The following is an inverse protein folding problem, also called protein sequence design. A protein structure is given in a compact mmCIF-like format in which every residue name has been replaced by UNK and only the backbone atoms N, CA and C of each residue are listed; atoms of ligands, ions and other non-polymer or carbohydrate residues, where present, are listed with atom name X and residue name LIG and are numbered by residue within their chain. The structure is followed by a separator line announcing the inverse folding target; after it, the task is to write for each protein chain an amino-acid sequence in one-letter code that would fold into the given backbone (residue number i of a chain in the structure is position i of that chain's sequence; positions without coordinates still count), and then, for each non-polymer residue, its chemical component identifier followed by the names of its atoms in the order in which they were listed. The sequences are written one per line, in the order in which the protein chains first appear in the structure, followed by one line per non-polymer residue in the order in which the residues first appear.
data_IF_494908313654
#
_entry.id   IF_494908313654
#
_cell.length_a   1.000
_cell.length_b   1.000
_cell.length_c   1.000
_cell.angle_alpha   90.00
_cell.angle_beta   90.00
_cell.angle_gamma   90.00
#
_symmetry.space_group_name_H-M   'P 1'
#
loop_
_entity.id
_entity.type
_entity.pdbx_description
1 polymer ?
#
# COMPACT_ATOMS: atom_id res chain seq x y z
N UNK A 1 12.09 -17.81 4.32
CA UNK A 1 12.11 -18.38 3.15
C UNK A 1 10.33 -17.80 3.05
N UNK A 2 9.82 -18.63 3.53
CA UNK A 2 7.93 -18.36 3.34
C UNK A 2 7.43 -17.06 3.20
N UNK A 3 8.10 -16.43 3.97
CA UNK A 3 7.39 -14.58 4.26
C UNK A 3 8.18 -13.67 3.16
N UNK A 4 9.26 -14.31 2.53
CA UNK A 4 10.28 -13.73 1.36
C UNK A 4 9.19 -14.40 -0.20
N UNK A 5 9.13 -14.98 -0.38
CA UNK A 5 8.39 -16.00 -1.57
C UNK A 5 6.74 -15.12 -1.00
N UNK A 6 5.90 -14.91 -0.02
CA UNK A 6 4.64 -14.46 0.38
C UNK A 6 5.05 -12.86 -0.06
N UNK A 7 6.24 -12.10 -0.01
CA UNK A 7 5.84 -10.73 -0.36
C UNK A 7 6.31 -10.40 -1.93
N UNK A 8 6.89 -12.12 -2.71
CA UNK A 8 6.84 -11.89 -4.06
C UNK A 8 5.56 -12.94 -4.67
N UNK A 9 4.68 -13.00 -3.59
CA UNK A 9 3.59 -13.40 -4.77
C UNK A 9 2.47 -12.74 -5.47
N UNK A 10 2.07 -12.91 -6.58
CA UNK A 10 1.60 -12.32 -7.76
C UNK A 10 0.22 -12.14 -6.92
N UNK A 11 -0.52 -12.84 -5.64
CA UNK A 11 -1.91 -12.31 -5.24
C UNK A 11 -1.81 -11.05 -4.40
N UNK A 12 -0.33 -10.94 -3.35
CA UNK A 12 0.34 -9.87 -2.72
C UNK A 12 1.36 -9.02 -3.35
N UNK A 13 2.11 -9.14 -3.90
CA UNK A 13 2.90 -7.92 -4.25
C UNK A 13 2.46 -7.38 -5.59
N UNK A 14 2.73 -6.26 -6.14
CA UNK A 14 2.64 -4.94 -7.17
C UNK A 14 3.01 -5.51 -8.26
N UNK A 15 4.66 -5.50 -8.22
CA UNK A 15 5.34 -6.12 -9.68
C UNK A 15 5.81 -7.40 -9.15
N UNK A 16 5.93 -8.43 -8.84
CA UNK A 16 6.38 -9.60 -8.32
C UNK A 16 7.88 -9.92 -9.21
N UNK A 17 7.59 -9.71 -10.36
CA UNK A 17 8.79 -9.82 -11.25
C UNK A 17 9.68 -8.87 -11.47
N UNK A 18 9.82 -7.85 -10.81
CA UNK A 18 10.46 -6.62 -10.68
C UNK A 18 10.77 -6.70 -9.18
N UNK A 19 10.29 -7.64 -8.33
CA UNK A 19 10.97 -7.76 -7.19
C UNK A 19 9.96 -7.18 -6.10
N UNK A 20 9.36 -5.57 -6.58
CA UNK A 20 8.51 -4.89 -6.18
C UNK A 20 7.01 -5.18 -5.41
N UNK A 21 6.99 -5.03 -4.16
CA UNK A 21 5.83 -5.84 -3.34
C UNK A 21 5.19 -4.08 -2.98
N UNK A 22 5.35 -3.09 -3.12
CA UNK A 22 4.36 -1.99 -2.48
C UNK A 22 5.17 -0.61 -2.30
N UNK A 23 4.16 0.68 -2.92
CA UNK A 23 4.86 2.08 -2.85
C UNK A 23 5.64 2.69 -3.89
N UNK A 24 5.05 2.26 -4.86
CA UNK A 24 5.95 2.69 -6.02
C UNK A 24 6.84 1.47 -6.18
N UNK A 25 8.29 1.55 -5.75
CA UNK A 25 9.26 1.09 -6.00
C UNK A 25 9.97 0.22 -4.22
N UNK A 26 8.82 -0.06 -3.66
CA UNK A 26 9.32 -0.63 -2.14
C UNK A 26 9.54 -2.46 -2.80
N UNK A 27 10.84 -2.65 -2.71
CA UNK A 27 11.24 -3.76 -3.07
C UNK A 27 11.92 -4.90 -2.24
N UNK A 28 11.80 -6.54 -2.29
CA UNK A 28 11.99 -7.29 -1.15
C UNK A 28 13.68 -7.19 -1.75
N UNK A 29 14.39 -7.58 -2.98
CA UNK A 29 15.58 -7.25 -3.42
C UNK A 29 15.61 -6.55 -4.64
N UNK A 30 17.21 -6.29 -5.01
CA UNK A 30 17.10 -5.52 -6.19
C UNK A 30 17.50 -5.77 -7.34
N UNK A 31 17.81 -7.61 -6.98
CA UNK A 31 17.64 -8.33 -8.63
C UNK A 31 17.92 -10.13 -7.36
N UNK A 32 17.30 -10.38 -9.11
CA UNK A 32 17.10 -12.02 -8.84
C UNK A 32 18.26 -12.98 -8.22
N UNK A 33 19.82 -12.14 -8.38
CA UNK A 33 20.65 -13.28 -7.83
C UNK A 33 20.47 -12.89 -6.64
N UNK A 34 20.43 -11.89 -5.97
CA UNK A 34 20.19 -11.49 -4.37
C UNK A 34 19.45 -12.31 -3.87
N UNK A 35 18.01 -12.41 -4.42
CA UNK A 35 17.00 -13.54 -4.40
C UNK A 35 17.27 -15.10 -4.16
N UNK A 36 18.28 -15.68 -4.83
CA UNK A 36 18.53 -16.67 -4.96
C UNK A 36 19.59 -17.47 -3.88
N UNK A 37 20.38 -16.00 -3.92
CA UNK A 37 21.66 -16.48 -3.13
C UNK A 37 21.11 -16.32 -1.54
N UNK A 38 20.21 -15.43 -1.26
CA UNK A 38 19.29 -15.68 0.28
C UNK A 38 18.82 -16.88 0.56
N UNK A 39 18.23 -17.45 -0.44
CA UNK A 39 17.35 -18.62 -0.31
C UNK A 39 18.11 -19.83 -0.23
N UNK A 40 19.47 -19.92 -0.95
CA UNK A 40 20.57 -20.37 -0.55
C UNK A 40 20.71 -20.66 1.00
N UNK A 41 21.53 -19.33 0.93
CA UNK A 41 21.70 -19.31 2.61
C UNK A 41 20.89 -19.74 3.51
N UNK A 42 19.69 -18.99 3.30
CA UNK A 42 18.69 -19.79 4.68
C UNK A 42 18.55 -21.23 4.63
N UNK A 43 18.40 -21.69 3.03
CA UNK A 43 18.53 -23.00 2.72
C UNK A 43 19.55 -23.93 3.75
N UNK A 44 20.74 -23.20 4.05
CA UNK A 44 22.24 -23.86 4.50
C UNK A 44 22.50 -23.55 5.72
N UNK A 45 21.57 -22.82 6.35
CA UNK A 45 22.67 -22.14 7.80
C UNK A 45 22.10 -22.93 8.71
N UNK A 46 22.79 -22.64 9.35
CA UNK A 46 22.78 -23.39 11.21
C UNK A 46 21.50 -22.65 12.44
N UNK A 47 21.58 -23.20 13.36
CA UNK A 47 20.93 -22.17 14.33
C UNK A 47 21.77 -21.60 15.00
N UNK A 48 23.34 -21.74 14.96
CA UNK A 48 23.87 -20.38 15.14
C UNK A 48 24.87 -19.58 14.71
N UNK A 49 23.95 -19.28 13.26
CA UNK A 49 24.31 -18.47 12.31
C UNK A 49 23.39 -17.39 12.03
N UNK A 50 23.79 -16.01 11.35
CA UNK A 50 22.85 -14.61 11.21
C UNK A 50 23.33 -14.76 9.90
N UNK A 51 22.66 -14.39 9.00
CA UNK A 51 22.55 -14.15 7.72
C UNK A 51 22.70 -12.37 7.68
N UNK A 52 23.54 -11.68 7.17
CA UNK A 52 23.65 -10.50 7.46
C UNK A 52 23.24 -9.85 5.78
N UNK A 53 22.08 -8.86 5.94
CA UNK A 53 21.33 -8.72 4.78
C UNK A 53 22.00 -7.10 4.65
N UNK A 54 22.28 -6.16 3.36
CA UNK A 54 22.66 -5.29 3.03
C UNK A 54 22.02 -4.60 1.77
N UNK A 55 20.61 -3.59 2.23
CA UNK A 55 19.79 -3.60 0.81
C UNK A 55 19.32 -4.31 0.23
N UNK A 56 18.88 -5.60 0.54
CA UNK A 56 18.57 -6.87 -0.60
C UNK A 56 20.10 -7.51 -0.78
N UNK A 57 21.08 -6.68 -0.66
CA UNK A 57 22.39 -8.27 -1.14
C UNK A 57 22.24 -8.53 0.31
N UNK A 58 22.64 -10.34 0.00
CA UNK A 58 23.20 -11.12 1.53
C UNK A 58 24.90 -11.15 1.55
N UNK A 59 24.85 -10.39 2.06
CA UNK A 59 26.74 -10.34 2.50
C UNK A 59 27.21 -11.12 2.84
N UNK A 60 26.67 -12.14 3.91
CA UNK A 60 26.90 -13.37 3.93
C UNK A 60 26.74 -14.22 5.52
N UNK A 61 27.03 -15.20 6.14
CA UNK A 61 26.31 -16.04 6.80
C UNK A 61 27.56 -15.90 8.20
N UNK A 62 27.03 -15.56 9.53
CA UNK A 62 28.49 -15.24 10.37
C UNK A 62 27.90 -16.17 11.77
N UNK A 63 29.41 -16.45 12.46
CA UNK A 63 28.36 -16.94 14.22
C UNK A 63 27.77 -16.41 14.42
N UNK A 64 26.51 -17.11 15.36
CA UNK A 64 26.13 -15.94 16.19
C UNK A 64 25.60 -17.10 17.03
N UNK A 65 24.56 -16.70 18.55
CA UNK A 65 23.68 -17.68 19.09
C UNK A 65 23.03 -17.66 18.62
N UNK A 66 22.26 -19.08 19.11
CA UNK A 66 20.29 -19.53 18.64
C UNK A 66 19.36 -18.84 19.21
N UNK A 67 20.27 -17.67 20.49
CA UNK A 67 18.60 -16.68 20.74
C UNK A 67 19.00 -15.50 19.55
N UNK A 68 20.38 -15.35 18.78
CA UNK A 68 20.28 -14.04 18.13
C UNK A 68 19.06 -14.42 16.66
N UNK A 69 18.83 -13.08 16.63
CA UNK A 69 17.83 -12.89 15.30
C UNK A 69 18.93 -13.67 14.22
N UNK A 70 17.89 -14.61 13.20
CA UNK A 70 18.56 -15.52 12.16
C UNK A 70 19.12 -14.54 10.88
N UNK A 71 17.91 -13.64 11.01
CA UNK A 71 18.49 -12.38 9.76
C UNK A 71 18.50 -11.23 10.43
N UNK A 72 19.37 -10.34 10.05
CA UNK A 72 19.49 -8.94 10.24
C UNK A 72 19.65 -8.08 9.05
N UNK A 73 18.55 -7.27 8.49
CA UNK A 73 18.16 -6.60 7.54
C UNK A 73 18.61 -5.06 7.54
N UNK A 74 19.49 -4.14 6.80
CA UNK A 74 19.62 -3.32 6.71
C UNK A 74 19.25 -2.62 5.02
N UNK A 75 18.15 -1.34 4.78
CA UNK A 75 17.61 -1.47 3.70
C UNK A 75 17.90 0.28 3.60
N UNK A 76 18.26 0.76 2.19
CA UNK A 76 18.00 2.58 2.05
C UNK A 76 19.57 3.26 3.23
N UNK A 77 20.28 2.20 4.35
CA UNK A 77 20.63 3.01 5.06
C UNK A 77 21.85 3.69 4.42
N UNK A 78 22.16 5.02 4.59
CA UNK A 78 23.50 5.87 3.72
C UNK A 78 23.40 6.66 4.99
N UNK A 79 24.22 7.82 4.77
CA UNK A 79 25.17 8.67 5.13
C UNK A 79 24.40 10.18 4.85
N UNK A 80 23.63 10.87 6.16
CA UNK A 80 22.47 11.52 5.89
C UNK A 80 22.69 12.38 4.55
N UNK A 81 24.08 13.55 4.25
CA UNK A 81 23.83 14.05 3.86
C UNK A 81 24.05 13.55 1.81
N UNK A 82 24.36 12.02 1.88
CA UNK A 82 23.47 11.26 0.46
C UNK A 82 22.39 10.76 0.64
N UNK A 83 21.17 11.07 1.12
CA UNK A 83 20.03 10.74 1.72
C UNK A 83 19.23 11.17 0.67
N UNK A 84 19.68 12.05 -0.72
CA UNK A 84 18.52 12.41 -1.60
C UNK A 84 18.22 11.43 -2.17
N UNK A 85 16.93 12.14 -3.53
CA UNK A 85 16.22 11.17 -3.61
C UNK A 85 17.31 10.96 -5.73
N UNK A 86 18.14 11.86 -5.82
CA UNK A 86 18.83 11.53 -6.88
C UNK A 86 20.21 10.72 -6.79
N UNK A 87 20.84 10.83 -5.92
CA UNK A 87 22.18 10.10 -4.87
C UNK A 87 21.38 8.62 -4.54
N UNK A 88 20.09 8.17 -4.05
CA UNK A 88 19.16 7.17 -4.24
C UNK A 88 19.05 6.50 -5.57
N UNK A 89 18.65 7.45 -6.68
CA UNK A 89 18.45 6.83 -8.19
C UNK A 89 19.72 6.29 -8.69
N UNK A 90 20.51 7.00 -8.65
CA UNK A 90 21.93 6.07 -8.97
C UNK A 90 22.74 5.15 -8.12
N UNK A 91 22.37 5.51 -6.83
CA UNK A 91 22.92 3.91 -5.92
C UNK A 91 22.57 2.66 -6.80
N UNK A 92 20.80 3.19 -6.63
CA UNK A 92 19.85 1.73 -6.71
C UNK A 92 20.40 1.14 -8.23
N UNK A 93 20.16 2.31 -9.37
CA UNK A 93 20.84 1.90 -10.64
C UNK A 93 22.23 1.25 -10.40
N UNK A 94 23.07 1.36 -9.84
CA UNK A 94 24.29 0.95 -9.72
C UNK A 94 24.37 -0.26 -8.64
N UNK A 95 23.53 -1.01 -8.44
CA UNK A 95 23.63 -2.04 -7.62
C UNK A 95 23.61 -1.65 -6.29
N UNK A 96 24.08 -0.66 -5.43
CA UNK A 96 24.73 -0.06 -4.07
C UNK A 96 23.37 -0.30 -3.25
N UNK A 97 22.15 0.33 -3.48
CA UNK A 97 20.46 0.48 -2.44
C UNK A 97 19.69 -0.22 -3.04
N UNK A 98 18.57 -0.13 -2.23
CA UNK A 98 17.18 -0.14 -2.32
C UNK A 98 16.50 0.06 -1.53
N UNK A 99 15.09 0.43 -2.02
CA UNK A 99 14.12 1.14 -0.89
C UNK A 99 13.10 0.12 -0.82
N UNK A 100 13.69 -0.35 0.36
CA UNK A 100 13.20 -1.53 1.65
C UNK A 100 11.71 -1.40 1.86
N UNK A 101 11.03 0.01 1.68
CA UNK A 101 9.83 0.45 2.32
C UNK A 101 10.31 -0.33 4.05
N UNK A 102 8.81 -0.38 4.56
CA UNK A 102 8.75 -0.78 5.70
C UNK A 102 8.55 -2.01 5.61
N UNK A 103 7.55 -2.80 4.98
CA UNK A 103 7.33 -4.33 5.20
C UNK A 103 7.76 -4.89 3.86
N UNK A 104 8.15 -4.21 2.92
CA UNK A 104 8.52 -4.86 1.57
C UNK A 104 10.10 -5.74 1.47
N UNK A 105 11.30 -4.96 1.92
CA UNK A 105 12.87 -5.42 2.38
C UNK A 105 12.58 -6.19 3.82
N UNK A 106 11.80 -5.89 4.49
CA UNK A 106 12.06 -6.64 5.72
C UNK A 106 11.19 -7.60 5.90
N UNK A 107 10.39 -8.24 4.63
CA UNK A 107 9.80 -9.28 4.41
C UNK A 107 8.59 -9.76 5.35
N UNK A 108 7.60 -9.32 5.41
CA UNK A 108 6.12 -9.35 6.12
C UNK A 108 4.85 -8.36 6.28
N UNK A 109 5.24 -8.27 4.46
CA UNK A 109 3.80 -7.64 4.09
C UNK A 109 3.24 -8.82 3.95
N UNK A 110 1.39 -8.51 4.13
CA UNK A 110 0.40 -9.57 4.04
C UNK A 110 -0.57 -8.64 3.00
N UNK A 111 -0.27 -8.12 1.98
CA UNK A 111 -1.38 -7.10 1.02
C UNK A 111 -1.87 -6.39 2.53
N UNK A 112 -3.07 -5.61 1.52
CA UNK A 112 -3.40 -4.49 1.66
C UNK A 112 -4.17 -4.69 3.37
N UNK A 113 -4.38 -6.20 3.75
CA UNK A 113 -5.24 -6.08 4.91
C UNK A 113 -4.16 -5.72 6.19
N UNK A 114 -2.77 -5.51 6.30
CA UNK A 114 -1.81 -4.69 7.28
C UNK A 114 -2.11 -3.21 7.68
N UNK A 115 -3.02 -2.58 6.60
CA UNK A 115 -2.88 -1.17 7.17
C UNK A 115 -4.86 -0.85 7.17
N UNK A 116 -5.79 -1.76 6.40
CA UNK A 116 -6.94 -1.65 6.62
C UNK A 116 -7.78 -1.05 8.05
N UNK A 117 -7.36 -1.95 9.09
CA UNK A 117 -7.66 -1.55 10.64
C UNK A 117 -7.00 -0.01 10.94
N UNK A 118 -5.88 0.25 10.51
CA UNK A 118 -5.28 1.51 10.73
C UNK A 118 -6.22 2.79 10.15
N UNK A 119 -6.30 2.68 8.57
CA UNK A 119 -7.24 3.12 7.57
C UNK A 119 -8.67 3.05 8.44
N UNK A 120 -9.01 2.06 9.12
CA UNK A 120 -10.87 2.37 9.75
C UNK A 120 -10.41 3.56 10.66
N UNK A 121 -9.77 3.28 11.52
CA UNK A 121 -9.71 3.83 12.68
C UNK A 121 -9.57 5.48 12.32
N UNK A 122 -8.37 5.55 11.12
CA UNK A 122 -8.21 7.15 11.11
C UNK A 122 -9.65 7.97 10.26
N UNK A 123 -10.45 7.18 9.58
CA UNK A 123 -11.85 7.38 9.29
C UNK A 123 -12.96 7.83 10.29
N UNK A 124 -12.85 7.18 11.09
CA UNK A 124 -13.62 7.29 12.24
C UNK A 124 -13.22 8.32 13.05
N UNK A 125 -11.81 8.33 13.24
CA UNK A 125 -11.38 9.39 14.26
C UNK A 125 -11.44 10.83 13.21
N UNK A 126 -11.18 10.82 12.05
CA UNK A 126 -11.50 12.18 11.39
C UNK A 126 -12.81 13.08 11.31
N UNK A 127 -13.75 11.54 11.23
CA UNK A 127 -15.43 11.52 11.29
C UNK A 127 -15.59 12.52 12.88
N UNK A 128 -14.90 12.12 13.88
CA UNK A 128 -15.51 12.32 15.38
C UNK A 128 -14.76 13.88 15.57
N UNK A 129 -13.67 14.16 14.86
CA UNK A 129 -12.98 15.04 14.68
C UNK A 129 -13.16 16.29 14.02
N UNK A 130 -13.78 15.86 12.63
CA UNK A 130 -14.12 16.83 12.21
C UNK A 130 -15.67 17.22 11.81
N UNK A 131 -16.26 16.49 11.63
CA UNK A 131 -17.72 15.93 11.79
C UNK A 131 -18.54 16.08 13.38
N UNK A 132 -18.07 15.97 14.12
CA UNK A 132 -18.76 15.39 15.67
C UNK A 132 -19.28 14.23 15.64
N UNK A 133 -19.25 13.54 14.47
CA UNK A 133 -19.68 12.02 14.35
C UNK A 133 -19.57 11.13 15.66
N UNK A 134 -19.85 10.22 15.98
CA UNK A 134 -19.36 8.94 17.06
C UNK A 134 -19.48 7.59 16.17
N UNK A 135 -18.29 6.96 16.37
CA UNK A 135 -18.36 5.65 16.16
C UNK A 135 -19.35 4.75 15.70
N UNK A 136 -20.17 4.97 17.01
CA UNK A 136 -21.32 4.16 17.33
C UNK A 136 -22.47 4.16 16.56
N UNK A 137 -22.60 5.24 15.69
CA UNK A 137 -23.51 5.78 14.93
C UNK A 137 -23.21 5.12 13.18
N UNK A 138 -21.84 4.94 13.27
CA UNK A 138 -21.29 4.81 12.20
C UNK A 138 -21.11 5.92 10.75
N UNK A 139 -20.55 6.09 9.98
CA UNK A 139 -20.64 7.07 8.81
C UNK A 139 -21.84 6.96 8.06
N UNK A 140 -22.66 6.54 8.16
CA UNK A 140 -23.79 6.60 7.02
C UNK A 140 -24.09 7.83 6.73
N UNK A 141 -24.25 8.02 5.42
CA UNK A 141 -24.56 9.78 4.72
C UNK A 141 -22.64 10.30 4.72
N UNK A 142 -21.72 10.26 5.20
CA UNK A 142 -20.35 10.29 4.77
C UNK A 142 -19.84 10.26 3.48
N UNK A 143 -19.79 11.08 2.75
CA UNK A 143 -18.94 10.86 1.34
C UNK A 143 -17.43 11.36 1.78
N UNK A 144 -16.74 10.30 1.70
CA UNK A 144 -15.57 10.29 1.77
C UNK A 144 -14.80 10.34 0.13
N UNK A 145 -13.34 11.26 -0.33
CA UNK A 145 -12.80 11.23 -1.14
C UNK A 145 -11.52 11.12 -1.38
N UNK A 146 -10.72 10.15 -2.14
CA UNK A 146 -9.51 10.25 -2.06
C UNK A 146 -8.59 9.17 -3.31
N UNK A 147 -7.87 8.95 -3.50
CA UNK A 147 -6.94 8.66 -4.11
C UNK A 147 -5.67 7.45 -3.70
N UNK A 148 -5.44 7.11 -5.27
CA UNK A 148 -4.91 5.63 -5.35
C UNK A 148 -5.66 4.11 -4.66
N UNK A 149 -5.28 3.11 -5.25
CA UNK A 149 -5.90 1.83 -5.57
C UNK A 149 -4.64 0.88 -5.27
N UNK A 150 -3.20 1.72 -5.20
CA UNK A 150 -2.27 0.58 -5.18
C UNK A 150 -2.05 -0.38 -3.71
N UNK A 151 -0.60 -0.77 -3.60
CA UNK A 151 -0.43 -1.66 -1.97
C UNK A 151 -1.15 -1.66 -0.92
N UNK A 152 -0.71 -0.45 -0.72
CA UNK A 152 -1.61 0.36 1.12
C UNK A 152 -2.58 1.34 0.60
N UNK A 153 -2.84 1.77 -0.12
CA UNK A 153 -4.48 2.97 -0.23
C UNK A 153 -4.71 2.11 -1.21
N UNK A 154 -5.09 0.49 -1.92
CA UNK A 154 -6.46 -0.21 -1.79
C UNK A 154 -6.94 -0.55 -0.45
N UNK A 155 -6.85 -0.42 0.38
CA UNK A 155 -7.20 -0.70 1.75
C UNK A 155 -8.37 0.60 2.31
N UNK A 156 -8.33 1.32 1.25
CA UNK A 156 -9.18 2.69 1.91
C UNK A 156 -10.68 2.30 1.74
N UNK A 157 -10.43 1.70 0.51
CA UNK A 157 -12.15 1.32 -0.73
C UNK A 157 -12.16 0.36 1.18
N UNK A 158 -11.84 -0.57 1.19
CA UNK A 158 -11.82 -1.70 2.61
C UNK A 158 -12.94 -0.91 4.11
N UNK A 159 -11.95 -0.18 4.52
CA UNK A 159 -11.63 0.51 5.71
C UNK A 159 -13.28 1.69 5.45
N UNK A 160 -13.37 2.16 4.45
CA UNK A 160 -14.67 3.18 4.09
C UNK A 160 -16.21 2.26 4.43
N UNK A 161 -15.71 1.61 3.93
CA UNK A 161 -17.08 0.24 4.01
C UNK A 161 -16.94 -0.33 5.06
N UNK A 162 -16.34 -0.57 5.98
CA UNK A 162 -15.85 -1.04 7.17
C UNK A 162 -16.60 -0.06 8.51
N UNK A 163 -16.48 1.31 8.24
CA UNK A 163 -16.61 2.77 8.53
C UNK A 163 -18.05 2.77 8.44
N UNK A 164 -18.72 2.21 7.72
CA UNK A 164 -20.47 3.08 7.15
C UNK A 164 -20.46 4.08 5.74
N UNK A 165 -19.31 4.22 5.28
CA UNK A 165 -19.09 5.55 4.60
C UNK A 165 -19.08 5.10 2.90
N UNK A 166 -19.70 6.35 2.35
CA UNK A 166 -19.60 6.04 0.77
C UNK A 166 -18.02 6.83 0.65
N UNK A 167 -17.67 6.19 -0.32
CA UNK A 167 -16.45 6.68 -0.75
C UNK A 167 -16.11 5.98 -2.22
N UNK A 168 -15.48 7.77 -2.46
CA UNK A 168 -15.07 7.51 -4.15
C UNK A 168 -13.32 7.69 -3.99
N UNK A 169 -12.57 6.44 -4.69
CA UNK A 169 -11.43 6.86 -5.18
C UNK A 169 -11.17 6.35 -5.95
N UNK A 170 -10.25 7.52 -6.54
CA UNK A 170 -9.64 7.57 -7.87
C UNK A 170 -8.27 7.20 -7.93
N UNK A 171 -8.23 6.48 -9.05
CA UNK A 171 -6.94 5.77 -9.27
C UNK A 171 -6.91 5.73 -11.01
N UNK A 172 -5.62 6.14 -11.37
CA UNK A 172 -5.02 5.98 -12.95
C UNK A 172 -4.70 5.25 -13.61
N UNK A 173 -4.11 4.10 -12.86
CA UNK A 173 -4.31 2.69 -13.12
C UNK A 173 -5.14 1.57 -12.97
N UNK A 174 -5.61 1.20 -14.09
CA UNK A 174 -6.42 0.39 -14.62
C UNK A 174 -6.23 -0.67 -13.56
N UNK A 175 -5.32 -1.40 -13.89
CA UNK A 175 -4.83 -2.64 -13.50
C UNK A 175 -4.49 -2.84 -12.06
N UNK A 176 -4.33 -1.52 -11.09
CA UNK A 176 -4.42 -1.14 -9.73
C UNK A 176 -5.97 -1.65 -9.43
N UNK A 177 -6.48 -0.95 -9.75
CA UNK A 177 -8.38 -0.33 -9.83
C UNK A 177 -9.00 -1.82 -9.53
N UNK A 178 -8.79 -2.65 -11.08
CA UNK A 178 -9.19 -3.94 -11.81
C UNK A 178 -7.87 -4.87 -10.28
N UNK A 179 -7.22 -4.57 -9.50
CA UNK A 179 -6.87 -6.03 -8.80
C UNK A 179 -7.96 -5.97 -7.58
N UNK A 180 -8.07 -4.53 -6.89
CA UNK A 180 -9.04 -4.30 -5.79
C UNK A 180 -9.87 -4.56 -5.99
N UNK A 181 -11.02 -4.64 -6.97
CA UNK A 181 -12.39 -5.02 -7.54
C UNK A 181 -12.44 -6.49 -7.41
N UNK A 182 -11.41 -7.02 -8.21
CA UNK A 182 -11.59 -8.76 -8.33
C UNK A 182 -10.92 -8.86 -7.09
N UNK A 183 -10.28 -8.52 -5.60
CA UNK A 183 -10.19 -9.41 -4.45
C UNK A 183 -11.24 -8.82 -3.78
N UNK A 184 -12.37 -8.06 -3.77
CA UNK A 184 -13.03 -7.70 -2.95
C UNK A 184 -12.97 -6.36 -2.21
N UNK A 185 -11.65 -6.15 -2.30
CA UNK A 185 -12.01 -4.76 -1.44
C UNK A 185 -12.48 -3.50 -2.27
N UNK A 186 -12.70 -3.34 -3.23
CA UNK A 186 -13.29 -2.17 -3.75
C UNK A 186 -14.75 -2.71 -4.32
N UNK A 187 -15.81 -1.91 -4.12
CA UNK A 187 -17.11 -2.42 -4.43
C UNK A 187 -17.75 -2.53 -6.17
N UNK A 188 -17.68 -1.33 -6.11
CA UNK A 188 -17.73 -0.84 -7.82
C UNK A 188 -16.98 -0.40 -8.42
N UNK A 189 -16.33 -0.59 -9.71
CA UNK A 189 -15.86 0.13 -10.98
C UNK A 189 -16.34 1.09 -11.73
N UNK A 190 -15.99 2.40 -11.83
CA UNK A 190 -16.81 3.03 -12.35
C UNK A 190 -15.36 3.63 -13.32
N UNK A 191 -15.92 4.35 -15.04
CA UNK A 191 -14.63 4.57 -16.06
C UNK A 191 -14.84 6.22 -15.94
N UNK A 192 -16.31 6.61 -15.69
CA UNK A 192 -17.05 7.89 -16.28
C UNK A 192 -16.86 8.91 -14.96
N UNK A 193 -16.60 9.99 -15.56
CA UNK A 193 -16.81 10.46 -14.30
C UNK A 193 -18.38 11.00 -13.34
N UNK A 194 -19.06 11.56 -14.54
CA UNK A 194 -20.22 11.89 -14.17
C UNK A 194 -21.13 10.53 -13.53
N UNK A 195 -21.02 9.58 -13.95
CA UNK A 195 -21.75 8.13 -13.16
C UNK A 195 -20.94 8.18 -12.32
N UNK A 196 -19.53 8.01 -11.39
CA UNK A 196 -19.40 8.00 -10.75
C UNK A 196 -19.78 8.70 -9.40
N UNK A 197 -19.88 10.11 -9.72
CA UNK A 197 -20.58 11.64 -9.04
C UNK A 197 -22.27 10.91 -8.52
N UNK A 198 -22.74 10.55 -9.40
CA UNK A 198 -23.80 10.26 -9.52
C UNK A 198 -24.43 9.49 -8.45
N UNK A 199 -23.71 7.96 -8.72
CA UNK A 199 -24.08 6.64 -8.01
C UNK A 199 -23.29 7.27 -6.77
N UNK A 200 -22.50 8.11 -6.05
CA UNK A 200 -22.10 8.17 -4.95
C UNK A 200 -23.17 9.44 -4.17
N UNK A 201 -23.59 10.18 -4.52
CA UNK A 201 -24.57 11.19 -4.39
C UNK A 201 -26.15 10.09 -3.79
N UNK A 202 -26.51 9.49 -4.43
CA UNK A 202 -27.65 8.38 -4.14
C UNK A 202 -27.14 7.23 -3.30
N UNK A 203 -25.86 6.55 -3.19
CA UNK A 203 -24.95 6.28 -2.11
C UNK A 203 -25.89 6.45 -0.98
N UNK A 204 -24.98 7.79 -0.81
CA UNK A 204 -24.69 9.19 0.26
C UNK A 204 -26.39 9.33 1.09
N UNK A 205 -27.14 9.17 0.10
CA UNK A 205 -28.79 9.60 0.07
C UNK A 205 -29.47 8.62 1.38
N UNK A 206 -28.84 7.18 0.69
CA UNK A 206 -29.49 5.94 1.07
C UNK A 206 -28.49 5.37 2.48
N UNK A 207 -27.57 5.97 2.61
CA UNK A 207 -26.76 5.72 3.50
C UNK A 207 -26.01 4.56 3.35
N UNK A 208 -25.76 4.09 1.98
CA UNK A 208 -25.12 2.87 1.74
C UNK A 208 -23.79 2.71 2.33
N UNK A 209 -23.11 1.72 2.82
CA UNK A 209 -21.69 2.00 2.63
C UNK A 209 -21.09 0.82 1.56
N UNK A 210 -20.29 1.79 0.81
CA UNK A 210 -20.23 1.38 -0.50
C UNK A 210 -18.68 2.12 -0.72
N UNK A 211 -17.72 1.27 -1.59
CA UNK A 211 -16.70 1.71 -2.29
C UNK A 211 -16.59 2.02 -3.68
N UNK A 212 -16.82 2.84 -4.37
CA UNK A 212 -16.46 3.72 -5.63
C UNK A 212 -15.47 3.58 -6.22
N UNK A 213 -14.82 3.14 -6.96
CA UNK A 213 -12.72 3.26 -7.97
C UNK A 213 -13.71 3.76 -8.82
N UNK A 214 -12.93 5.08 -9.07
CA UNK A 214 -13.38 5.77 -10.75
C UNK A 214 -11.49 5.33 -11.10
N UNK A 215 -11.69 5.16 -12.40
CA UNK A 215 -10.30 4.45 -13.46
C UNK A 215 -10.20 5.84 -14.06
N UNK A 216 -9.42 6.83 -13.04
CA UNK A 216 -9.20 8.58 -13.92
C UNK A 216 -8.12 9.51 -12.57
N UNK A 217 -7.91 10.49 -12.90
CA UNK A 217 -6.91 11.34 -12.46
C UNK A 217 -8.14 12.12 -11.13
N UNK A 218 -7.04 11.82 -9.70
CA UNK A 218 -8.25 13.03 -8.83
C UNK A 218 -8.45 14.24 -8.77
N UNK A 219 -7.64 14.70 -9.82
CA UNK A 219 -7.61 16.09 -10.33
C UNK A 219 -8.82 15.82 -10.92
N UNK A 220 -9.08 15.37 -11.87
CA UNK A 220 -10.60 15.40 -12.88
C UNK A 220 -11.14 15.39 -11.94
N UNK A 221 -12.02 14.14 -11.32
CA UNK A 221 -12.63 13.66 -9.80
C UNK A 221 -13.25 15.18 -9.00
N UNK A 222 -12.08 16.12 -8.69
CA UNK A 222 -12.17 16.77 -7.97
C UNK A 222 -12.86 18.24 -8.64
N UNK A 223 -11.99 18.49 -9.73
CA UNK A 223 -12.78 19.53 -10.93
C UNK A 223 -14.67 19.21 -11.21
N UNK A 224 -14.66 17.91 -11.05
CA UNK A 224 -15.70 17.28 -11.25
C UNK A 224 -17.14 17.48 -10.02
N UNK A 225 -16.61 17.60 -9.14
CA UNK A 225 -16.85 17.55 -8.19
C UNK A 225 -17.26 19.05 -7.44
N UNK A 226 -16.41 19.85 -8.20
CA UNK A 226 -16.30 21.62 -7.84
C UNK A 226 -17.84 22.08 -8.95
N UNK A 227 -17.80 21.58 -10.04
CA UNK A 227 -18.71 21.60 -11.39
C UNK A 227 -19.89 21.33 -10.73
N UNK A 228 -20.01 20.43 -9.84
CA UNK A 228 -21.24 19.87 -9.43
C UNK A 228 -21.80 20.33 -7.88
N UNK A 229 -20.72 21.30 -7.46
CA UNK A 229 -21.58 21.46 -6.67
C UNK A 229 -21.57 21.21 -5.28
N UNK A 230 -20.27 19.28 -5.51
CA UNK A 230 -20.58 18.55 -4.35
C UNK A 230 -19.44 18.55 -3.84
N UNK A 231 -20.08 18.82 -2.11
CA UNK A 231 -18.72 18.50 -1.43
C UNK A 231 -18.47 17.55 -0.39
N UNK A 232 -17.51 16.74 -0.58
CA UNK A 232 -17.12 15.34 0.45
C UNK A 232 -17.17 16.08 1.84
N UNK A 233 -17.26 15.70 2.64
CA UNK A 233 -17.92 15.16 4.11
C UNK A 233 -16.07 15.10 5.00
N UNK A 234 -15.40 14.24 4.09
CA UNK A 234 -13.82 13.83 4.22
C UNK A 234 -13.09 13.80 2.71
N UNK A 235 -12.34 14.86 2.69
CA UNK A 235 -11.26 14.20 1.77
C UNK A 235 -9.66 14.33 2.20
N UNK A 236 -9.38 13.04 1.51
CA UNK A 236 -7.66 12.74 1.77
C UNK A 236 -6.54 12.46 0.34
N UNK A 237 -5.95 11.94 0.33
CA UNK A 237 -5.13 11.64 -0.76
C UNK A 237 -4.33 10.22 -0.12
N UNK A 238 -3.69 9.68 -1.33
CA UNK A 238 -2.55 8.43 -0.89
C UNK A 238 -2.07 7.92 -2.49
N UNK A 239 -1.57 8.66 -2.70
CA UNK A 239 -0.87 8.77 -4.37
C UNK A 239 0.79 8.25 -3.85
N UNK A 240 1.19 8.30 -4.44
CA UNK A 240 2.58 8.07 -4.40
C UNK A 240 3.87 8.38 -5.23
#
# INVERSE_FOLDING_TARGET
MLMIQNNLDPSVAQYPHELVTYGGNGSVFQNWIQYRLTMSYLSSMSESQTLVMYSGHPLGLFPSDQNSPRVVVTNGMVVPNHSSQDDYELMNAVGITQYGQMTAGSYMYIGPQGIVHGTTITLLNAARRYLGKDADDGLGGVLFVSSGLGGMSGAQAKAAVISGAVAIIAECNEFAAKKRYEQGWLSELHYELQTVIDRAEQAKSDRQAVSLGYVGNIVDLLEGLIERGVCPELGSDQTS
#
